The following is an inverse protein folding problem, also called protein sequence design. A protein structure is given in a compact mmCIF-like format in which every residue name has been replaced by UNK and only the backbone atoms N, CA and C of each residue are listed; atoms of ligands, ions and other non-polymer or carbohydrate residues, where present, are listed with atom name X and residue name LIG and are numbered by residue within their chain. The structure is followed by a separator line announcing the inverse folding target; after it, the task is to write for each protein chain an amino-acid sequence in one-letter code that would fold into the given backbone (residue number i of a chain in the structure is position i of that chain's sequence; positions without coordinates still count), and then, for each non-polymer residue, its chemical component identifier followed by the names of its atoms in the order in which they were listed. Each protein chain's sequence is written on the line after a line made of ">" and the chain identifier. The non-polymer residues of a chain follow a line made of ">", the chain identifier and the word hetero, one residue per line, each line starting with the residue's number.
data_IF_876837990636
#
_entry.id   IF_876837990636
#
_cell.length_a   1.000
_cell.length_b   1.000
_cell.length_c   1.000
_cell.angle_alpha   90.00
_cell.angle_beta   90.00
_cell.angle_gamma   90.00
#
_symmetry.space_group_name_H-M   'P 1'
#
loop_
_entity.id
_entity.type
_entity.pdbx_description
1 polymer ?
#
# COMPACT_ATOMS: atom_id res chain seq x y z
N UNK A 1 3.22 -2.93 0.13
CA UNK A 1 3.71 -3.73 1.60
C UNK A 1 3.71 -3.44 2.75
N UNK A 2 4.86 -3.12 2.81
CA UNK A 2 5.70 -2.66 4.04
C UNK A 2 4.81 -1.72 5.09
N UNK A 3 3.93 -0.80 4.37
CA UNK A 3 3.03 0.38 5.14
C UNK A 3 1.86 -0.63 6.01
N UNK A 4 1.35 -1.27 4.95
CA UNK A 4 -0.04 -1.76 5.72
C UNK A 4 0.60 -3.23 6.92
N UNK A 5 2.07 -3.55 6.89
CA UNK A 5 2.36 -4.20 7.64
C UNK A 5 2.79 -3.99 8.46
N UNK A 6 3.20 -2.52 8.82
CA UNK A 6 3.86 -1.80 10.02
C UNK A 6 2.36 -1.27 10.83
N UNK A 7 1.84 -0.82 10.08
CA UNK A 7 0.25 -0.06 10.91
C UNK A 7 -0.97 -1.71 11.22
N UNK A 8 -1.10 -2.39 11.25
CA UNK A 8 -0.85 -3.74 11.86
C UNK A 8 -0.16 -3.59 12.95
N UNK A 9 1.29 -4.08 12.90
CA UNK A 9 2.15 -4.36 13.84
C UNK A 9 1.48 -3.09 15.22
N UNK A 10 1.32 -1.54 14.70
CA UNK A 10 1.72 -0.49 15.45
C UNK A 10 0.42 -0.50 16.41
N UNK A 11 -0.93 -1.48 15.52
CA UNK A 11 -2.33 -1.78 16.37
C UNK A 11 -2.57 -0.12 16.64
N UNK A 12 -3.37 -0.40 17.89
CA UNK A 12 -4.29 0.77 18.32
C UNK A 12 -3.36 2.45 18.56
N UNK A 13 -1.95 2.22 18.18
CA UNK A 13 -1.51 3.79 17.93
C UNK A 13 -1.78 3.98 16.41
N UNK A 14 -2.21 3.46 15.84
CA UNK A 14 -2.70 3.79 14.39
C UNK A 14 -3.90 3.82 14.08
N UNK A 15 -4.71 5.01 13.97
CA UNK A 15 -6.09 5.03 13.84
C UNK A 15 -6.41 4.13 12.56
N UNK A 16 -7.77 3.78 12.67
CA UNK A 16 -8.52 2.05 11.93
C UNK A 16 -8.43 2.81 10.23
N UNK A 17 -8.81 3.55 10.14
CA UNK A 17 -8.96 4.72 8.76
C UNK A 17 -7.55 4.54 8.19
N UNK A 18 -6.68 5.11 8.74
CA UNK A 18 -5.20 4.61 8.56
C UNK A 18 -4.76 3.65 8.45
N UNK A 19 -5.05 2.53 9.01
CA UNK A 19 -4.85 1.09 8.79
C UNK A 19 -5.79 0.22 7.26
N UNK A 20 -7.05 0.99 7.05
CA UNK A 20 -7.72 0.57 6.49
C UNK A 20 -6.83 0.99 4.88
N UNK A 21 -7.14 2.43 4.65
CA UNK A 21 -6.47 3.26 3.67
C UNK A 21 -5.12 1.98 3.15
N UNK A 22 -4.03 1.48 4.46
CA UNK A 22 -3.18 1.04 3.74
C UNK A 22 -3.28 -0.62 3.47
N UNK A 23 -4.37 -0.79 3.62
CA UNK A 23 -4.88 -2.35 3.75
C UNK A 23 -5.58 -2.36 2.01
N UNK A 24 -6.46 -1.18 1.61
CA UNK A 24 -6.75 -1.06 0.36
C UNK A 24 -5.69 -1.04 -0.72
N UNK A 25 -4.51 -0.48 -0.62
CA UNK A 25 -3.30 -0.12 -0.97
C UNK A 25 -2.41 -1.33 -1.11
N UNK A 26 -2.41 -1.92 -0.30
CA UNK A 26 -2.00 -3.17 -0.62
C UNK A 26 -2.68 -4.20 -1.40
N UNK A 27 -3.96 -4.41 -1.40
CA UNK A 27 -4.67 -5.00 -2.38
C UNK A 27 -4.93 -4.15 -3.77
N UNK A 28 -4.74 -3.33 -3.75
CA UNK A 28 -4.21 -2.81 -5.15
C UNK A 28 -2.73 -2.96 -5.97
N UNK A 29 -2.05 -2.84 -4.89
CA UNK A 29 -0.70 -3.14 -5.51
C UNK A 29 -0.46 -5.01 -6.18
N UNK A 30 -1.34 -6.16 -5.18
CA UNK A 30 -1.66 -7.41 -5.30
C UNK A 30 -2.39 -7.34 -6.54
N UNK A 31 -3.19 -6.82 -6.84
CA UNK A 31 -3.97 -7.03 -8.00
C UNK A 31 -3.06 -6.50 -8.92
N UNK A 32 -2.03 -5.36 -9.38
CA UNK A 32 -1.37 -4.93 -10.03
C UNK A 32 -0.78 -6.64 -10.13
N UNK A 33 0.20 -6.69 -9.12
CA UNK A 33 1.14 -8.09 -9.47
C UNK A 33 0.50 -8.94 -10.41
N UNK A 34 -0.69 -9.78 -9.59
CA UNK A 34 -1.81 -10.67 -10.21
C UNK A 34 -1.69 -10.38 -11.53
N UNK A 35 -2.41 -9.19 -12.14
CA UNK A 35 -2.50 -9.15 -13.51
C UNK A 35 -1.28 -9.00 -14.22
N UNK A 36 0.21 -8.66 -14.01
CA UNK A 36 1.44 -8.80 -14.71
C UNK A 36 1.75 -10.04 -14.14
N UNK A 37 1.51 -11.28 -13.70
CA UNK A 37 1.59 -12.50 -13.60
C UNK A 37 1.95 -13.90 -14.78
N UNK A 38 2.35 -14.46 -14.82
CA UNK A 38 2.45 -15.29 -15.76
C UNK A 38 0.87 -16.36 -15.90
N UNK A 39 0.34 -16.01 -14.78
CA UNK A 39 -0.84 -17.05 -14.93
C UNK A 39 -2.17 -16.08 -15.76
N UNK A 40 -3.21 -16.78 -16.10
CA UNK A 40 -4.69 -16.07 -16.33
C UNK A 40 -5.38 -16.29 -15.13
N UNK A 41 -5.47 -14.57 -14.49
CA UNK A 41 -6.12 -14.42 -13.46
C UNK A 41 -7.75 -14.07 -14.30
N UNK A 42 -7.96 -13.33 -15.63
CA UNK A 42 -9.54 -13.33 -15.50
C UNK A 42 -10.62 -13.87 -15.15
N UNK A 43 -10.02 -14.94 -14.58
CA UNK A 43 -11.40 -15.44 -13.81
C UNK A 43 -11.53 -14.67 -12.53
N UNK A 44 -10.95 -13.89 -12.57
CA UNK A 44 -10.60 -12.68 -10.83
C UNK A 44 -11.50 -11.45 -11.15
N UNK A 45 -11.69 -11.64 -12.87
CA UNK A 45 -11.86 -10.46 -13.04
C UNK A 45 -10.96 -8.92 -13.67
N UNK A 46 -9.47 -9.77 -13.22
CA UNK A 46 -8.24 -9.22 -13.58
C UNK A 46 -7.85 -8.94 -15.10
N UNK A 47 -7.53 -7.60 -16.17
CA UNK A 47 -7.30 -7.88 -17.18
C UNK A 47 -6.02 -7.89 -17.07
N UNK A 48 -5.17 -8.79 -17.57
CA UNK A 48 -3.43 -8.56 -17.79
C UNK A 48 -2.47 -7.32 -18.26
N UNK A 49 -1.36 -7.22 -17.53
CA UNK A 49 -0.96 -6.28 -18.06
C UNK A 49 0.12 -7.08 -18.95
N UNK A 50 1.00 -7.33 -20.23
CA UNK A 50 1.70 -7.53 -20.68
C UNK A 50 2.98 -7.16 -20.48
N UNK A 51 3.08 -7.49 -19.54
CA UNK A 51 4.45 -6.79 -18.40
C UNK A 51 5.89 -7.25 -19.59
N UNK A 52 6.31 -7.97 -20.56
CA UNK A 52 6.82 -8.22 -21.83
C UNK A 52 6.54 -7.27 -23.05
N UNK A 53 5.45 -6.67 -23.20
CA UNK A 53 5.70 -5.54 -24.12
C UNK A 53 6.23 -4.35 -23.55
N UNK A 54 6.45 -3.68 -24.38
CA UNK A 54 6.74 -2.25 -24.32
C UNK A 54 5.82 -1.23 -23.31
N UNK A 55 4.37 -1.74 -23.99
CA UNK A 55 3.55 -0.75 -23.52
C UNK A 55 3.26 -1.13 -22.00
N UNK A 56 2.97 -2.12 -22.09
CA UNK A 56 2.55 -3.12 -20.47
C UNK A 56 3.37 -2.89 -19.40
N UNK A 57 4.76 -2.98 -20.02
CA UNK A 57 5.67 -2.64 -19.11
C UNK A 57 5.58 -0.91 -18.85
N UNK A 58 5.49 -0.26 -19.16
CA UNK A 58 5.46 1.51 -19.34
C UNK A 58 4.11 1.70 -18.12
N UNK A 59 2.90 1.05 -18.41
CA UNK A 59 1.66 1.32 -17.72
C UNK A 59 1.74 0.30 -16.16
N UNK A 60 2.65 -0.95 -16.16
CA UNK A 60 3.10 -1.23 -15.04
C UNK A 60 4.00 -0.09 -14.12
N UNK A 61 4.90 0.41 -14.92
CA UNK A 61 5.83 1.19 -14.25
C UNK A 61 5.37 2.74 -13.18
N UNK A 62 3.94 2.90 -14.49
CA UNK A 62 3.33 3.91 -14.17
C UNK A 62 2.55 4.20 -13.17
N UNK A 63 1.40 2.78 -12.79
CA UNK A 63 0.95 2.19 -11.66
C UNK A 63 1.38 1.98 -10.15
N UNK A 64 2.99 1.71 -10.60
CA UNK A 64 4.01 1.11 -9.21
C UNK A 64 4.34 2.37 -8.71
N UNK A 65 4.79 3.47 -9.73
CA UNK A 65 5.28 5.02 -9.28
C UNK A 65 3.82 5.46 -8.18
N UNK A 66 2.32 5.15 -8.87
CA UNK A 66 1.41 5.84 -7.93
C UNK A 66 1.52 5.25 -6.84
N UNK A 67 1.51 3.83 -6.41
CA UNK A 67 1.07 2.92 -5.73
C UNK A 67 3.18 3.63 -4.59
N UNK A 68 3.73 3.90 -4.98
CA UNK A 68 5.10 4.66 -4.43
C UNK A 68 4.60 6.37 -4.05
N UNK A 69 3.74 6.84 -4.30
CA UNK A 69 3.02 8.09 -3.94
C UNK A 69 2.37 7.73 -2.92
N UNK A 70 1.27 7.06 -2.64
CA UNK A 70 -0.09 6.81 -1.93
C UNK A 70 1.03 6.16 -0.82
N UNK A 71 1.81 4.82 -1.21
CA UNK A 71 2.41 4.57 0.14
C UNK A 71 3.22 5.19 1.20
N UNK A 72 3.90 6.49 0.30
CA UNK A 72 4.50 7.86 1.47
C UNK A 72 3.72 8.37 2.06
N UNK A 73 2.79 8.90 1.24
CA UNK A 73 1.55 9.85 2.46
C UNK A 73 1.51 8.81 3.36
N UNK A 74 0.82 7.60 3.40
CA UNK A 74 0.25 6.52 4.05
C UNK A 74 1.41 7.03 5.94
N UNK A 75 2.84 6.49 4.81
CA UNK A 75 3.55 6.22 5.93
C UNK A 75 3.80 7.97 6.67
N UNK A 76 4.00 8.42 5.78
CA UNK A 76 3.85 10.26 6.50
C UNK A 76 2.56 10.44 7.79
N UNK A 77 1.81 9.83 7.61
CA UNK A 77 0.46 9.71 8.77
C UNK A 77 0.82 9.04 10.04
N UNK A 78 1.23 7.91 9.20
CA UNK A 78 1.67 6.84 10.48
C UNK A 78 3.04 7.75 11.21
N UNK A 79 3.61 8.02 10.54
CA UNK A 79 4.73 9.20 11.59
C UNK A 79 4.52 10.01 12.37
N UNK A 80 2.99 10.97 12.18
CA UNK A 80 2.41 11.65 12.51
C UNK A 80 1.98 11.39 13.94
N UNK A 81 1.02 10.32 13.71
CA UNK A 81 0.50 9.44 14.65
C UNK A 81 1.63 8.86 15.74
N UNK A 82 3.00 7.88 15.52
CA UNK A 82 3.27 7.78 16.13
C UNK A 82 4.50 9.29 17.28
N UNK A 83 4.67 9.92 16.30
CA UNK A 83 5.24 11.11 17.01
C UNK A 83 4.15 11.87 18.08
N UNK A 84 2.95 11.95 17.91
CA UNK A 84 1.96 12.07 18.70
C UNK A 84 2.07 10.80 19.79
N UNK A 85 1.96 10.56 19.94
CA UNK A 85 1.67 9.03 20.67
C UNK A 85 3.09 9.22 21.58
N UNK A 86 4.29 9.20 21.08
CA UNK A 86 5.53 9.41 21.86
C UNK A 86 5.01 10.61 22.64
N UNK A 87 5.05 11.69 21.86
CA UNK A 87 4.67 12.94 23.24
C UNK A 87 3.85 12.62 24.03
N UNK A 88 2.68 12.11 23.72
CA UNK A 88 1.68 12.03 25.23
C UNK A 88 2.35 11.07 26.40
N UNK A 89 3.44 9.89 25.66
CA UNK A 89 3.64 9.48 26.56
C UNK A 89 4.89 9.63 27.37
N UNK A 90 5.23 10.78 26.81
CA UNK A 90 6.60 11.54 27.49
C UNK A 90 5.99 12.70 28.31
N UNK A 91 4.84 13.18 28.00
CA UNK A 91 3.47 13.73 28.92
C UNK A 91 3.51 13.09 30.04
N UNK A 92 3.60 12.03 30.23
CA UNK A 92 2.68 10.87 31.42
C UNK A 92 1.36 10.54 31.01
N UNK A 93 1.23 10.37 29.83
CA UNK A 93 -0.89 9.71 29.76
C UNK A 93 -0.28 9.09 28.98
#
# INVERSE_FOLDING_TARGET
>A
MDVYKWATKLGPLVPGEVLLDAFELARDIRSLDMRASPYDVSGLGLEAVRIEEPAGKARYAAEQRGFSERSNALRARILADLAHARRAADAGL
#
